data_IF_359608323241
#
_entry.id   IF_359608323241
#
_cell.length_a   1.000
_cell.length_b   1.000
_cell.length_c   1.000
_cell.angle_alpha   90.00
_cell.angle_beta   90.00
_cell.angle_gamma   90.00
#
_symmetry.space_group_name_H-M   'P 1'
#
loop_
_entity.id
_entity.type
_entity.pdbx_description
1 polymer ?
#
# COMPACT_ATOMS: atom_id res chain seq x y z
N UNK A 1 18.52 15.93 23.07
CA UNK A 1 17.74 16.38 22.73
C UNK A 1 17.34 15.09 21.47
N UNK A 2 18.16 14.77 20.87
CA UNK A 2 17.62 13.71 19.28
C UNK A 2 17.01 12.72 19.69
N UNK A 3 17.67 12.02 21.07
CA UNK A 3 16.15 10.72 21.03
C UNK A 3 14.50 10.77 21.46
N UNK A 4 14.12 12.06 21.11
CA UNK A 4 12.80 12.49 21.88
C UNK A 4 12.05 12.91 20.05
N UNK A 5 13.18 13.33 19.11
CA UNK A 5 12.79 13.26 17.53
C UNK A 5 12.16 12.06 17.02
N UNK A 6 13.19 11.09 17.26
CA UNK A 6 12.96 9.97 16.88
C UNK A 6 11.89 9.39 17.12
N UNK A 7 11.40 8.93 18.26
CA UNK A 7 10.20 8.55 18.78
C UNK A 7 9.01 9.25 18.38
N UNK A 8 9.09 10.41 18.33
CA UNK A 8 7.35 11.18 18.04
C UNK A 8 7.02 11.13 16.61
N UNK A 9 8.26 10.60 16.13
CA UNK A 9 8.39 10.53 14.02
C UNK A 9 7.68 8.52 14.35
N UNK A 10 7.89 8.24 15.03
CA UNK A 10 7.15 6.40 14.13
C UNK A 10 5.57 6.38 14.87
N UNK A 11 5.95 7.15 16.12
CA UNK A 11 3.78 7.44 16.47
C UNK A 11 3.14 7.80 15.28
N UNK A 12 3.39 8.85 14.94
CA UNK A 12 2.53 9.50 14.04
C UNK A 12 2.45 8.75 12.78
N UNK A 13 3.51 7.92 12.45
CA UNK A 13 3.28 6.94 10.82
C UNK A 13 2.89 5.95 11.39
N UNK A 14 2.74 5.31 12.43
CA UNK A 14 2.11 4.55 12.52
C UNK A 14 0.41 4.75 12.82
N UNK A 15 -0.15 5.98 13.25
CA UNK A 15 -1.13 6.30 13.35
C UNK A 15 -1.99 6.76 12.09
N UNK A 16 -0.74 7.36 10.96
CA UNK A 16 -1.51 8.08 9.59
C UNK A 16 -1.17 7.05 8.57
N UNK A 17 -0.41 6.56 8.68
CA UNK A 17 -0.18 5.87 8.00
C UNK A 17 -0.26 4.03 7.59
N UNK A 18 -1.80 3.96 8.01
CA UNK A 18 -2.30 2.15 8.46
C UNK A 18 -2.19 1.30 7.47
N UNK A 19 -1.60 0.40 6.72
CA UNK A 19 -0.84 -0.26 6.41
C UNK A 19 -0.03 -0.59 5.65
N UNK A 20 0.97 0.30 5.71
CA UNK A 20 2.27 0.83 5.67
C UNK A 20 3.45 0.59 6.86
N UNK A 21 4.52 -0.29 6.82
CA UNK A 21 5.28 -0.13 7.98
C UNK A 21 5.89 1.10 8.28
N UNK A 22 6.05 1.67 9.81
CA UNK A 22 6.84 3.04 9.43
C UNK A 22 7.77 3.45 9.45
N UNK A 23 8.67 2.38 9.11
CA UNK A 23 10.21 2.63 8.55
C UNK A 23 10.28 2.67 7.00
N UNK A 24 9.51 1.84 6.28
CA UNK A 24 8.98 2.38 4.96
C UNK A 24 8.61 3.72 4.84
N UNK A 25 7.55 3.96 5.57
CA UNK A 25 7.41 5.92 5.65
C UNK A 25 8.11 6.72 5.51
N UNK A 26 8.84 6.46 7.35
CA UNK A 26 10.03 7.14 7.39
C UNK A 26 10.82 7.39 6.60
N UNK A 27 11.44 6.35 5.48
CA UNK A 27 12.05 6.27 4.10
C UNK A 27 12.06 6.87 3.70
N UNK A 28 10.37 7.14 3.07
CA UNK A 28 9.64 7.72 1.49
C UNK A 28 9.95 9.76 2.26
N UNK A 29 9.06 9.84 3.48
CA UNK A 29 9.55 11.47 4.09
C UNK A 29 10.73 11.81 3.98
N UNK A 30 11.77 10.69 4.16
CA UNK A 30 13.13 11.36 4.62
C UNK A 30 13.63 11.54 2.65
N UNK A 31 13.42 10.49 1.95
CA UNK A 31 14.03 10.84 0.30
C UNK A 31 12.99 11.77 -0.26
N UNK A 32 11.79 11.36 -0.36
CA UNK A 32 10.86 12.88 -0.72
C UNK A 32 10.81 14.49 -0.45
N UNK A 33 10.79 14.76 1.02
CA UNK A 33 10.67 16.24 1.58
C UNK A 33 11.93 16.49 2.63
N UNK A 34 12.98 15.48 2.35
CA UNK A 34 13.23 15.56 3.55
C UNK A 34 13.44 16.37 4.83
N UNK A 35 12.11 15.45 5.56
CA UNK A 35 10.96 15.91 6.69
C UNK A 35 10.61 17.59 6.36
N UNK A 36 10.28 18.01 5.48
CA UNK A 36 9.84 19.43 5.05
C UNK A 36 8.03 18.98 4.89
N UNK A 37 7.41 19.50 5.54
CA UNK A 37 6.26 19.58 5.46
C UNK A 37 5.14 20.72 4.66
N UNK A 38 5.82 21.53 4.38
CA UNK A 38 5.79 22.86 3.26
C UNK A 38 6.27 22.54 2.12
N UNK A 39 7.16 21.36 1.69
CA UNK A 39 8.03 20.91 0.32
C UNK A 39 6.61 21.36 -0.68
N UNK A 40 6.94 22.34 -1.72
CA UNK A 40 6.20 21.86 -2.88
C UNK A 40 7.48 22.00 -3.88
N UNK A 41 7.42 20.94 -4.49
CA UNK A 41 7.83 21.18 -6.04
C UNK A 41 7.00 21.14 -7.64
N UNK A 42 7.49 22.14 -8.32
CA UNK A 42 6.66 22.74 -9.65
C UNK A 42 7.00 21.87 -10.56
N UNK A 43 7.37 20.93 -11.26
CA UNK A 43 7.57 19.94 -12.00
C UNK A 43 7.44 20.19 -13.30
N UNK A 44 6.69 21.78 -13.49
CA UNK A 44 5.87 22.37 -15.32
C UNK A 44 7.37 23.26 -14.70
N UNK A 45 8.24 23.57 -14.13
CA UNK A 45 9.19 25.01 -14.07
C UNK A 45 10.37 24.11 -13.65
N UNK A 46 10.38 23.26 -13.27
CA UNK A 46 11.64 22.12 -12.30
C UNK A 46 11.79 23.00 -11.10
N UNK A 47 11.68 24.29 -10.45
CA UNK A 47 11.70 25.07 -9.07
C UNK A 47 10.92 24.31 -7.93
N UNK A 48 11.76 24.02 -6.86
CA UNK A 48 11.31 23.94 -5.44
C UNK A 48 11.10 25.09 -4.87
N UNK A 49 9.99 25.25 -4.36
CA UNK A 49 9.27 26.60 -3.60
C UNK A 49 9.32 25.80 -1.95
N UNK A 50 9.71 27.11 -1.40
CA UNK A 50 9.56 26.56 0.16
C UNK A 50 8.78 28.29 1.05
N UNK A 51 7.92 27.85 0.68
CA UNK A 51 6.60 28.68 1.85
C UNK A 51 7.18 28.81 3.36
N UNK A 52 6.49 29.97 4.00
CA UNK A 52 7.00 30.31 5.21
C UNK A 52 6.00 29.62 6.64
N UNK A 53 4.91 29.94 5.71
CA UNK A 53 3.77 29.34 6.71
C UNK A 53 2.75 27.80 6.12
N UNK A 54 1.88 27.43 6.49
CA UNK A 54 0.72 27.04 5.89
C UNK A 54 -0.25 27.29 5.06
N UNK A 55 -0.57 28.36 5.34
CA UNK A 55 -1.33 29.43 4.76
C UNK A 55 -0.50 29.82 3.09
N UNK A 56 1.18 30.27 3.43
CA UNK A 56 1.40 30.46 2.40
C UNK A 56 1.36 29.50 0.98
N UNK A 57 1.75 27.93 1.82
CA UNK A 57 1.73 26.84 0.85
C UNK A 57 0.85 26.43 -0.08
N UNK A 58 -0.57 26.72 0.77
CA UNK A 58 -2.14 26.09 0.40
C UNK A 58 -2.01 27.31 -0.39
N UNK A 59 -1.85 28.50 -0.50
CA UNK A 59 -2.59 29.83 -1.76
C UNK A 59 -1.52 29.39 -2.42
N UNK A 60 0.05 29.50 -2.33
CA UNK A 60 0.68 28.89 -3.30
C UNK A 60 0.56 27.57 -4.09
N UNK A 61 0.20 26.81 -3.65
CA UNK A 61 -0.38 25.93 -4.20
C UNK A 61 -1.64 25.58 -5.56
N UNK A 62 -2.42 26.61 -4.96
CA UNK A 62 -4.12 26.73 -4.97
C UNK A 62 -3.63 27.71 -6.35
N UNK A 63 -2.77 28.67 -6.39
CA UNK A 63 -1.98 29.67 -7.70
C UNK A 63 -1.62 28.83 -8.71
N UNK A 64 -0.62 27.76 -8.36
CA UNK A 64 -0.06 27.12 -9.44
C UNK A 64 -0.98 25.72 -9.93
N UNK A 65 -1.72 25.75 -9.05
CA UNK A 65 -2.60 24.29 -9.50
C UNK A 65 -3.61 24.89 -10.79
N UNK A 66 -4.16 25.88 -10.06
CA UNK A 66 -5.07 26.40 -10.86
C UNK A 66 -4.15 27.01 -12.42
N UNK A 67 -3.10 27.93 -12.47
CA UNK A 67 -2.50 27.63 -13.88
C UNK A 67 -1.84 26.25 -14.55
N UNK A 68 -2.87 25.39 -14.19
CA UNK A 68 -2.03 24.10 -14.89
C UNK A 68 -0.94 23.05 -14.72
N UNK A 69 -0.78 23.63 -13.31
CA UNK A 69 1.18 23.03 -13.12
C UNK A 69 0.93 21.70 -12.64
N UNK A 70 1.47 20.85 -12.41
CA UNK A 70 2.23 19.99 -12.26
C UNK A 70 3.25 19.62 -10.50
N UNK A 71 2.57 19.50 -9.54
CA UNK A 71 3.15 19.99 -8.96
C UNK A 71 3.30 18.64 -7.84
N UNK A 72 4.21 18.08 -7.06
CA UNK A 72 4.76 17.32 -5.69
C UNK A 72 4.44 17.65 -4.57
N UNK A 73 3.35 17.60 -3.12
CA UNK A 73 3.50 18.36 -1.69
C UNK A 73 2.90 17.63 -0.85
N UNK A 74 4.10 18.44 0.20
CA UNK A 74 4.60 18.41 1.30
C UNK A 74 5.33 17.10 1.73
N UNK A 75 4.99 16.42 3.14
CA UNK A 75 5.99 15.25 3.68
C UNK A 75 6.25 14.15 2.43
N UNK A 76 5.24 13.51 1.93
CA UNK A 76 5.42 12.38 1.54
C UNK A 76 4.86 13.01 -0.68
N UNK A 77 5.06 14.17 -0.79
CA UNK A 77 5.48 14.75 -2.05
C UNK A 77 4.30 14.00 -2.89
N UNK A 78 2.77 14.40 -2.86
CA UNK A 78 2.08 14.26 -3.49
C UNK A 78 1.40 14.89 -4.80
N UNK A 79 1.78 13.98 -5.57
CA UNK A 79 1.37 14.67 -7.15
C UNK A 79 0.19 15.52 -7.37
N UNK A 80 -0.39 16.31 -7.93
CA UNK A 80 -1.39 16.75 -8.49
C UNK A 80 -2.27 16.20 -9.40
N UNK A 81 -1.21 15.16 -9.84
CA UNK A 81 -2.42 14.09 -10.72
C UNK A 81 -3.45 13.46 -9.51
N UNK A 82 -3.19 13.19 -8.51
CA UNK A 82 -3.88 12.92 -7.39
C UNK A 82 -4.84 13.87 -6.83
N UNK A 83 -4.87 14.87 -7.16
CA UNK A 83 -5.89 16.22 -6.66
C UNK A 83 -7.50 15.66 -6.52
N UNK A 84 -7.68 14.98 -8.07
CA UNK A 84 -8.91 15.05 -8.24
C UNK A 84 -9.85 13.75 -7.96
N UNK A 85 -9.02 12.98 -7.35
CA UNK A 85 -9.26 11.58 -6.71
C UNK A 85 -10.30 11.65 -5.89
N UNK A 86 -11.59 11.08 -5.50
CA UNK A 86 -12.49 10.83 -4.69
C UNK A 86 -12.26 10.65 -3.15
N UNK A 87 -12.19 11.87 -2.04
CA UNK A 87 -11.74 11.87 -0.72
C UNK A 87 -10.00 12.33 -0.79
N UNK A 88 -9.67 13.18 -1.79
CA UNK A 88 -8.44 13.95 -1.06
C UNK A 88 -8.22 15.48 -1.43
N UNK A 89 -8.61 15.99 -0.53
CA UNK A 89 -8.38 17.37 -0.53
C UNK A 89 -6.60 18.58 -0.60
N UNK A 90 -6.43 18.55 -1.46
CA UNK A 90 -5.09 18.97 -1.62
C UNK A 90 -4.43 20.13 -0.69
N UNK A 91 -5.46 20.67 0.26
CA UNK A 91 -5.70 21.93 0.94
C UNK A 91 -4.81 21.33 2.15
N UNK A 92 -5.52 20.05 2.60
CA UNK A 92 -4.80 19.31 3.55
C UNK A 92 -3.54 18.46 3.80
N UNK A 93 -2.95 18.31 2.66
CA UNK A 93 -1.76 17.70 2.28
C UNK A 93 -0.56 18.54 2.93
N UNK A 94 -0.95 19.87 3.92
CA UNK A 94 0.10 20.44 4.77
C UNK A 94 -0.19 20.25 6.21
N UNK A 95 -1.22 19.45 6.33
CA UNK A 95 -1.50 18.30 7.85
C UNK A 95 -0.03 17.45 7.19
N UNK A 96 0.60 16.71 8.28
CA UNK A 96 1.68 16.16 8.53
C UNK A 96 0.62 14.18 8.06
N UNK A 97 -0.47 14.35 8.99
CA UNK A 97 -0.92 13.15 8.89
C UNK A 97 -1.65 12.99 8.00
N UNK A 98 -2.52 13.77 7.60
CA UNK A 98 -3.12 13.74 6.15
C UNK A 98 -2.53 13.56 5.18
N UNK A 99 -1.40 14.11 4.65
CA UNK A 99 -0.33 13.67 3.65
C UNK A 99 0.11 13.13 3.82
N UNK A 100 0.70 12.13 4.96
CA UNK A 100 1.13 10.58 5.16
C UNK A 100 0.05 9.61 4.96
N UNK A 101 -1.19 9.68 5.32
CA UNK A 101 -2.30 8.75 4.97
C UNK A 101 -2.16 9.19 3.51
N UNK A 102 -2.65 10.11 3.01
CA UNK A 102 -2.85 10.02 1.24
C UNK A 102 -1.69 9.36 0.75
N UNK A 103 -0.28 9.73 1.03
CA UNK A 103 1.06 8.98 0.40
C UNK A 103 0.51 7.35 0.64
N UNK A 104 0.31 6.72 1.84
CA UNK A 104 -0.26 5.29 2.02
C UNK A 104 -0.73 4.77 1.45
N UNK A 105 -2.11 5.82 0.80
CA UNK A 105 -3.29 5.06 0.26
C UNK A 105 -2.64 4.92 -1.19
N UNK A 106 -2.16 5.60 -1.84
CA UNK A 106 -1.45 5.67 -3.08
C UNK A 106 -0.47 4.45 -3.73
N UNK A 107 0.48 4.76 -1.94
CA UNK A 107 1.29 3.09 -2.33
C UNK A 107 0.74 2.23 -2.38
N UNK A 108 -0.38 1.68 -1.63
CA UNK A 108 -0.93 0.73 -1.42
C UNK A 108 -1.53 0.86 -2.47
N UNK A 109 -2.18 1.58 -3.16
CA UNK A 109 -2.93 1.11 -4.57
C UNK A 109 -1.66 0.44 -5.70
N UNK A 110 -0.95 1.04 -5.52
CA UNK A 110 0.05 0.66 -6.55
C UNK A 110 0.43 -0.66 -6.37
N UNK A 111 0.76 -0.69 -4.78
CA UNK A 111 0.96 -2.11 -4.21
C UNK A 111 -0.08 -3.89 -4.52
N UNK A 112 -1.41 -3.16 -4.32
CA UNK A 112 -2.82 -4.02 -4.89
C UNK A 112 -2.55 -4.32 -6.49
N UNK A 113 -2.25 -2.96 -7.03
CA UNK A 113 -2.56 -3.16 -8.55
C UNK A 113 -1.28 -4.13 -9.08
N UNK A 114 -0.32 -4.38 -8.79
CA UNK A 114 1.26 -4.99 -9.38
C UNK A 114 0.80 -6.80 -8.46
N UNK A 115 0.54 -6.75 -7.14
CA UNK A 115 -0.16 -7.97 -6.69
C UNK A 115 -1.25 -8.83 -7.85
N UNK A 116 -2.52 -8.41 -8.28
CA UNK A 116 -3.13 -8.17 -9.40
C UNK A 116 -2.42 -9.30 -10.54
N UNK A 117 -1.43 -7.66 -10.96
CA UNK A 117 -0.94 -7.93 -12.34
C UNK A 117 -0.14 -9.27 -12.08
N UNK A 118 0.85 -9.50 -11.26
CA UNK A 118 1.72 -9.92 -11.23
C UNK A 118 1.98 -10.92 -10.11
N UNK A 119 0.83 -11.95 -10.45
CA UNK A 119 0.71 -12.82 -8.66
C UNK A 119 1.27 -13.56 -8.54
N UNK A 120 2.84 -13.97 -9.19
CA UNK A 120 3.85 -14.88 -9.27
C UNK A 120 4.94 -14.26 -7.93
N UNK A 121 5.45 -12.65 -8.36
CA UNK A 121 5.83 -11.84 -7.71
C UNK A 121 6.00 -12.48 -6.39
N UNK A 122 7.08 -12.51 -5.32
CA UNK A 122 7.18 -12.39 -3.96
C UNK A 122 6.73 -10.98 -3.30
N UNK A 123 6.46 -10.73 -2.60
CA UNK A 123 6.12 -9.43 -1.65
C UNK A 123 6.97 -8.61 -2.02
N UNK A 124 7.92 -8.53 -1.40
CA UNK A 124 8.96 -8.04 -1.34
C UNK A 124 9.28 -7.21 -3.08
N UNK A 125 9.47 -8.15 -4.32
CA UNK A 125 9.10 -7.58 -5.85
C UNK A 125 8.44 -6.64 -6.25
N UNK A 126 6.72 -7.24 -5.33
CA UNK A 126 5.61 -6.12 -5.75
C UNK A 126 5.59 -5.18 -5.01
N UNK A 127 6.66 -4.90 -3.47
CA UNK A 127 6.99 -3.43 -3.16
C UNK A 127 7.54 -2.81 -3.85
N UNK A 128 8.55 -3.10 -4.23
CA UNK A 128 9.84 -2.51 -5.01
C UNK A 128 8.88 -1.92 -6.32
N UNK A 129 8.28 -2.62 -6.98
CA UNK A 129 7.38 -2.26 -8.01
C UNK A 129 6.82 -1.24 -7.89
N UNK A 130 5.45 -1.21 -6.65
CA UNK A 130 5.09 -0.17 -6.11
C UNK A 130 5.55 0.98 -5.73
N UNK A 131 7.08 1.24 -4.93
CA UNK A 131 7.30 2.40 -4.92
C UNK A 131 8.19 2.82 -6.12
N UNK A 132 8.64 2.08 -7.14
CA UNK A 132 9.17 2.67 -8.69
C UNK A 132 7.86 3.09 -9.15
N UNK A 133 6.71 2.87 -9.40
CA UNK A 133 5.70 3.38 -9.87
C UNK A 133 4.96 4.41 -8.57
N UNK A 134 5.55 4.54 -7.48
CA UNK A 134 4.85 5.81 -6.76
C UNK A 134 6.03 7.04 -7.40
N UNK A 135 7.54 6.87 -7.29
CA UNK A 135 7.90 7.86 -8.05
C UNK A 135 7.68 7.96 -9.34
N UNK A 136 7.81 7.43 -10.35
CA UNK A 136 7.77 7.51 -11.66
C UNK A 136 6.65 7.45 -12.43
N UNK A 137 5.48 6.42 -12.02
CA UNK A 137 4.12 5.94 -12.69
C UNK A 137 4.43 4.46 -13.19
N UNK A 138 5.78 4.15 -13.64
CA UNK A 138 6.40 2.94 -14.00
C UNK A 138 6.56 1.84 -12.65
N UNK A 139 6.62 0.75 -12.87
CA UNK A 139 7.13 -0.39 -11.99
C UNK A 139 8.74 -0.81 -12.41
N UNK A 140 9.34 0.05 -13.34
CA UNK A 140 10.80 -0.70 -14.16
C UNK A 140 11.42 0.86 -13.71
N UNK A 141 11.22 2.21 -13.99
CA UNK A 141 11.89 3.24 -14.14
C UNK A 141 12.59 3.50 -13.04
N UNK A 142 12.08 3.46 -11.44
CA UNK A 142 12.60 4.30 -10.40
C UNK A 142 13.67 3.40 -10.11
N UNK A 143 14.30 2.29 -10.26
CA UNK A 143 15.40 1.96 -9.64
C UNK A 143 16.52 2.38 -9.21
N UNK A 144 16.48 3.67 -9.26
CA UNK A 144 17.76 4.95 -8.62
C UNK A 144 16.62 5.78 -7.39
N UNK A 145 15.28 5.41 -7.26
CA UNK A 145 14.76 6.31 -6.24
C UNK A 145 14.37 4.64 -4.80
N UNK A 146 14.17 3.46 -5.61
CA UNK A 146 14.12 2.18 -4.67
C UNK A 146 15.26 2.01 -3.90
N UNK A 147 16.63 2.41 -4.78
CA UNK A 147 18.03 1.83 -3.94
C UNK A 147 18.05 3.37 -2.95
N UNK A 148 17.52 4.17 -3.03
CA UNK A 148 17.88 5.74 -1.94
C UNK A 148 16.24 5.13 -1.10
N UNK A 149 15.39 4.87 -1.03
CA UNK A 149 14.13 4.32 0.03
C UNK A 149 14.93 2.81 0.87
N UNK A 150 15.61 1.90 -0.25
CA UNK A 150 16.61 0.77 0.87
C UNK A 150 17.57 1.27 1.71
N UNK A 151 18.18 2.36 1.21
CA UNK A 151 19.42 2.83 1.84
C UNK A 151 19.02 3.61 3.07
N UNK A 152 17.79 4.71 3.17
CA UNK A 152 16.77 4.91 4.23
C UNK A 152 16.77 4.34 5.19
N UNK A 153 16.17 3.09 4.50
CA UNK A 153 15.45 1.79 5.72
C UNK A 153 17.04 1.12 6.36
N UNK A 154 17.78 1.60 5.71
CA UNK A 154 19.22 0.58 6.24
C UNK A 154 18.82 -0.79 6.06
N UNK A 155 17.89 -1.46 4.92
CA UNK A 155 18.29 -2.58 4.23
C UNK A 155 19.14 -2.86 3.33
N UNK A 156 19.90 -4.36 3.13
CA UNK A 156 20.15 -4.88 2.39
C UNK A 156 19.41 -5.07 1.13
N UNK A 157 18.53 -5.47 1.58
CA UNK A 157 17.01 -6.20 0.08
C UNK A 157 15.73 -5.98 0.49
N UNK A 158 15.44 -6.03 2.10
CA UNK A 158 14.27 -5.95 2.64
C UNK A 158 13.09 -4.72 3.16
N UNK A 159 12.42 -4.39 2.62
CA UNK A 159 11.66 -3.54 3.13
C UNK A 159 10.21 -4.18 4.13
N UNK A 160 10.08 -3.57 5.43
CA UNK A 160 9.02 -4.72 6.30
C UNK A 160 7.89 -4.23 5.26
N UNK A 161 7.12 -4.54 5.16
CA UNK A 161 5.85 -4.45 4.32
C UNK A 161 4.74 -4.72 5.67
N UNK A 162 3.61 -4.04 5.02
CA UNK A 162 2.18 -4.19 5.79
C UNK A 162 1.90 -4.93 7.26
N UNK A 163 1.95 -4.45 7.91
CA UNK A 163 1.08 -4.56 9.36
C UNK A 163 -0.16 -4.90 8.87
N UNK A 164 -0.26 -6.56 8.09
CA UNK A 164 -1.28 -6.97 8.39
C UNK A 164 -1.69 -7.62 10.18
N UNK A 165 -2.32 -6.62 10.67
CA UNK A 165 -2.89 -7.81 11.87
C UNK A 165 -3.90 -8.95 10.76
N UNK A 166 -3.69 -10.61 11.42
CA UNK A 166 -4.33 -10.95 10.64
C UNK A 166 -5.48 -11.05 11.46
N UNK A 167 -6.41 -10.45 10.78
CA UNK A 167 -7.97 -10.66 11.25
C UNK A 167 -8.32 -11.38 10.18
N UNK A 168 -7.87 -12.82 9.95
CA UNK A 168 -8.49 -14.17 9.60
C UNK A 168 -8.61 -14.80 10.90
N UNK A 169 -9.60 -15.02 11.33
CA UNK A 169 -10.13 -16.04 12.37
C UNK A 169 -10.78 -16.93 10.37
N UNK A 170 -9.96 -18.44 10.86
CA UNK A 170 -10.07 -19.53 9.76
C UNK A 170 -11.09 -20.35 10.73
N UNK A 171 -12.28 -19.95 10.47
CA UNK A 171 -13.43 -20.84 10.95
C UNK A 171 -13.32 -22.56 9.53
N UNK A 172 -12.79 -23.54 10.97
CA UNK A 172 -13.10 -24.79 10.15
C UNK A 172 -14.45 -25.45 10.32
N UNK A 173 -15.30 -25.52 10.01
CA UNK A 173 -16.74 -26.12 9.76
C UNK A 173 -16.08 -27.65 9.96
N UNK A 174 -15.78 -28.06 11.17
CA UNK A 174 -15.14 -29.42 11.34
C UNK A 174 -14.83 -30.27 12.47
N UNK A 175 -15.76 -29.88 13.81
CA UNK A 175 -15.41 -30.72 14.84
C UNK A 175 -16.28 -30.00 16.58
N UNK A 176 -17.52 -29.92 16.33
CA UNK A 176 -18.12 -29.99 17.70
C UNK A 176 -17.76 -30.13 18.23
N UNK A 177 -17.70 -29.68 19.57
CA UNK A 177 -18.03 -29.96 20.91
C UNK A 177 -17.56 -28.72 22.38
N UNK A 178 -18.05 -28.10 22.35
CA UNK A 178 -18.26 -27.22 23.74
C UNK A 178 -18.79 -25.65 23.88
N UNK A 179 -20.60 -25.56 24.20
CA UNK A 179 -21.20 -25.17 24.80
C UNK A 179 -20.55 -23.30 25.43
N UNK A 180 -20.85 -22.16 24.94
CA UNK A 180 -21.73 -21.40 25.81
C UNK A 180 -20.83 -19.97 25.83
N UNK A 181 -21.27 -18.87 25.09
CA UNK A 181 -21.95 -17.99 25.99
C UNK A 181 -22.08 -16.43 24.69
N UNK A 182 -22.80 -15.85 25.02
CA UNK A 182 -23.20 -14.57 23.62
C UNK A 182 -22.45 -13.52 23.43
N UNK A 183 -22.18 -12.80 22.38
CA UNK A 183 -22.25 -11.05 22.14
C UNK A 183 -20.84 -10.73 22.11
N UNK A 184 -20.56 -10.67 20.55
CA UNK A 184 -20.14 -9.43 19.59
C UNK A 184 -20.86 -9.36 18.39
N UNK A 185 -21.30 -8.72 17.80
CA UNK A 185 -21.52 -8.71 16.77
C UNK A 185 -20.27 -7.86 15.91
N UNK A 186 -19.32 -8.92 15.07
CA UNK A 186 -18.89 -8.04 14.36
C UNK A 186 -19.70 -8.66 12.54
N UNK A 187 -19.81 -7.40 11.78
CA UNK A 187 -19.84 -7.97 10.57
C UNK A 187 -18.88 -8.63 9.58
N UNK A 188 -18.87 -9.99 10.02
CA UNK A 188 -17.42 -11.06 9.23
C UNK A 188 -18.37 -11.10 7.95
N UNK A 189 -17.78 -11.00 6.83
CA UNK A 189 -17.80 -11.68 5.43
C UNK A 189 -17.06 -12.96 5.45
N UNK A 190 -18.15 -13.66 5.51
CA UNK A 190 -17.90 -15.19 5.66
C UNK A 190 -17.65 -16.36 3.66
N UNK A 191 -16.36 -16.05 3.57
CA UNK A 191 -16.40 -17.26 2.16
C UNK A 191 -16.45 -18.51 2.64
N UNK A 192 -17.55 -18.96 1.66
CA UNK A 192 -17.87 -20.49 1.57
C UNK A 192 -17.03 -21.39 0.96
N UNK A 193 -15.53 -21.85 1.85
CA UNK A 193 -14.94 -22.57 0.66
C UNK A 193 -15.89 -23.91 0.93
N UNK A 194 -16.16 -24.52 -0.41
CA UNK A 194 -16.88 -26.12 -0.16
C UNK A 194 -15.90 -27.07 -0.16
N UNK A 195 -15.54 -28.32 0.75
CA UNK A 195 -14.55 -29.65 0.82
C UNK A 195 -15.25 -30.27 -0.11
N UNK A 196 -14.90 -30.65 -1.12
CA UNK A 196 -15.21 -32.15 -1.71
C UNK A 196 -14.82 -33.19 -0.73
N UNK A 197 -16.17 -33.86 -0.43
CA UNK A 197 -14.92 -35.16 0.43
C UNK A 197 -14.02 -36.41 -0.10
N UNK A 198 -12.97 -36.75 0.37
CA UNK A 198 -11.96 -37.52 -0.40
C UNK A 198 -13.19 -39.17 -0.33
N UNK A 199 -13.02 -39.24 -2.00
CA UNK A 199 -13.28 -41.07 -2.52
C UNK A 199 -12.33 -41.68 -1.64
N UNK A 200 -14.06 -42.78 -1.31
CA UNK A 200 -12.58 -43.94 -0.30
C UNK A 200 -11.57 -44.72 -1.70
N UNK A 201 -11.25 -45.13 -0.55
CA UNK A 201 -10.15 -46.26 -1.54
C UNK A 201 -10.81 -47.59 -0.94
N UNK A 202 -11.08 -47.81 -2.51
CA UNK A 202 -10.89 -49.33 -3.06
C UNK A 202 -9.37 -50.02 -3.08
N UNK A 203 -9.40 -51.33 -2.71
CA UNK A 203 -8.22 -52.18 -2.69
C UNK A 203 -8.16 -52.71 -4.43
N UNK A 204 -7.49 -52.23 -5.23
CA UNK A 204 -6.68 -53.01 -6.44
C UNK A 204 -5.35 -53.18 -6.62
N UNK A 205 -4.77 -53.65 -6.89
CA UNK A 205 -3.85 -54.70 -7.60
C UNK A 205 -2.82 -53.65 -8.25
N UNK A 206 -1.79 -53.53 -7.89
CA UNK A 206 -0.50 -52.88 -8.77
C UNK A 206 -0.47 -53.11 -10.74
N UNK A 207 -0.29 -51.96 -10.95
CA UNK A 207 0.54 -51.79 -12.28
C UNK A 207 0.54 -50.41 -13.00
N UNK A 208 1.92 -49.96 -12.97
CA UNK A 208 2.67 -49.17 -14.20
C UNK A 208 2.21 -47.57 -14.12
N UNK A 209 3.09 -46.65 -13.24
CA UNK A 209 3.65 -45.88 -14.42
C UNK A 209 3.30 -44.90 -15.15
N UNK A 210 2.98 -43.69 -14.62
CA UNK A 210 3.04 -42.53 -15.31
C UNK A 210 2.19 -41.73 -16.69
N UNK A 211 1.38 -40.95 -16.81
CA UNK A 211 1.05 -39.46 -17.58
C UNK A 211 -0.05 -38.93 -17.62
N UNK A 212 0.25 -37.65 -17.61
CA UNK A 212 -0.40 -36.65 -17.57
C UNK A 212 -1.81 -36.45 -17.26
N UNK A 213 -2.05 -35.47 -16.76
CA UNK A 213 -3.80 -34.55 -16.77
C UNK A 213 -3.37 -33.31 -16.37
N UNK A 214 -3.51 -32.21 -17.42
CA UNK A 214 -3.78 -30.78 -17.32
C UNK A 214 -5.16 -30.45 -17.08
N UNK A 215 -4.82 -29.60 -15.88
CA UNK A 215 -5.90 -29.04 -14.95
C UNK A 215 -6.28 -27.50 -16.09
N UNK A 216 -7.36 -27.76 -16.81
CA UNK A 216 -8.48 -26.65 -17.00
C UNK A 216 -9.25 -25.72 -16.49
N UNK A 217 -8.62 -24.15 -15.80
CA UNK A 217 -9.31 -23.45 -14.99
C UNK A 217 -10.79 -22.77 -16.31
N UNK A 218 -11.86 -22.97 -16.04
CA UNK A 218 -13.09 -22.50 -16.51
C UNK A 218 -13.11 -20.67 -15.25
N UNK A 219 -12.84 -19.69 -16.13
CA UNK A 219 -13.87 -18.33 -15.45
C UNK A 219 -14.98 -18.46 -15.48
N UNK A 220 -15.97 -18.33 -14.44
CA UNK A 220 -17.02 -17.93 -14.92
C UNK A 220 -17.29 -16.34 -14.37
N UNK A 221 -17.03 -15.62 -15.35
CA UNK A 221 -17.59 -13.89 -15.04
C UNK A 221 -19.22 -13.85 -14.75
N UNK A 222 -19.73 -13.29 -13.62
CA UNK A 222 -20.74 -12.98 -13.04
C UNK A 222 -21.14 -11.52 -13.21
N UNK A 223 -20.95 -10.27 -13.66
CA UNK A 223 -21.83 -8.74 -13.73
C UNK A 223 -22.34 -8.45 -13.41
N UNK A 224 -22.42 -7.37 -12.38
CA UNK A 224 -23.76 -6.70 -12.17
C UNK A 224 -23.57 -5.59 -12.35
N UNK A 225 -24.27 -5.19 -13.79
CA UNK A 225 -24.45 -3.59 -13.91
C UNK A 225 -25.77 -3.08 -12.87
N UNK A 226 -25.61 -1.96 -12.38
CA UNK A 226 -26.15 -0.70 -12.71
C UNK A 226 -25.35 0.33 -12.47
#
# INVERSE_FOLDING_TARGET
>A
MLLNVLLVGSMLLSQCGAGVHPDTLNAIIKVESNYNELAINDNSTGRSHHPRSKEEAIDLTKYLYSAGHSLDVGLMQINSLHFNRPGIDYTMLFDPCYNVSVGAKILKSFYRDHSLKTPADEPDTTLLKALSSYNTGSPYKGKKYVGKILKAVGATGHIPIIEEKPNISVYYPGRSNAVGHPSCHTNSIVFFVKNEAPEKEETGELDDVRKDSKIKMRYHASGLSY
#
